data_IF_794005995443
#
_entry.id   IF_794005995443
#
_cell.length_a   1.000
_cell.length_b   1.000
_cell.length_c   1.000
_cell.angle_alpha   90.00
_cell.angle_beta   90.00
_cell.angle_gamma   90.00
#
_symmetry.space_group_name_H-M   'P 1'
#
loop_
_entity.id
_entity.type
_entity.pdbx_description
1 polymer ?
#
# COMPACT_ATOMS: atom_id res chain seq x y z
N UNK A 1 -15.79 -54.74 -33.73
CA UNK A 1 -16.41 -54.49 -32.58
C UNK A 1 -15.45 -54.19 -31.59
N UNK A 2 -15.23 -53.26 -30.63
CA UNK A 2 -15.53 -51.96 -30.97
C UNK A 2 -14.65 -50.91 -29.89
N UNK A 3 -14.05 -49.39 -31.03
CA UNK A 3 -13.81 -48.44 -29.88
C UNK A 3 -13.03 -48.19 -28.75
N UNK A 4 -12.15 -47.87 -29.00
CA UNK A 4 -11.09 -47.08 -28.33
C UNK A 4 -12.38 -45.84 -27.61
N UNK A 5 -12.20 -46.02 -26.20
CA UNK A 5 -12.74 -44.48 -25.07
C UNK A 5 -11.40 -43.97 -25.17
N UNK A 6 -11.20 -42.95 -25.96
CA UNK A 6 -10.32 -41.30 -25.43
C UNK A 6 -11.14 -40.89 -24.80
N UNK A 7 -10.89 -40.71 -23.39
CA UNK A 7 -11.17 -39.94 -22.13
C UNK A 7 -11.36 -37.99 -22.85
N UNK A 8 -12.04 -37.54 -22.22
CA UNK A 8 -12.92 -36.50 -22.80
C UNK A 8 -11.74 -35.48 -22.44
N UNK A 9 -11.25 -34.26 -23.12
CA UNK A 9 -10.10 -32.55 -22.25
C UNK A 9 -11.37 -32.82 -21.57
N UNK A 10 -11.38 -32.58 -20.51
CA UNK A 10 -12.15 -32.20 -19.17
C UNK A 10 -11.06 -31.18 -18.76
N UNK A 11 -11.53 -29.74 -18.98
CA UNK A 11 -11.27 -28.49 -18.51
C UNK A 11 -10.24 -28.18 -18.05
N UNK A 12 -9.18 -27.28 -19.11
CA UNK A 12 -7.51 -27.15 -19.13
C UNK A 12 -7.59 -26.23 -18.24
N UNK A 13 -9.61 -25.15 -18.10
CA UNK A 13 -9.27 -23.88 -17.31
C UNK A 13 -9.36 -24.65 -16.17
N UNK A 14 -9.59 -25.41 -15.61
CA UNK A 14 -9.69 -25.97 -14.20
C UNK A 14 -7.61 -26.60 -13.72
N UNK A 15 -7.47 -27.13 -14.75
CA UNK A 15 -5.79 -27.71 -14.57
C UNK A 15 -5.06 -26.27 -14.40
N UNK A 16 -5.20 -25.00 -15.56
CA UNK A 16 -4.81 -23.94 -15.26
C UNK A 16 -4.83 -23.29 -13.42
N UNK A 17 -6.29 -23.48 -13.49
CA UNK A 17 -6.49 -22.55 -12.03
C UNK A 17 -5.72 -23.43 -11.25
N UNK A 18 -5.57 -24.82 -10.75
CA UNK A 18 -4.63 -25.60 -10.27
C UNK A 18 -3.28 -25.11 -10.20
N UNK A 19 -2.93 -24.68 -11.25
CA UNK A 19 -1.42 -24.46 -11.34
C UNK A 19 -0.91 -22.76 -10.98
N UNK A 20 -2.05 -22.17 -10.54
CA UNK A 20 -2.22 -20.80 -10.35
C UNK A 20 -2.00 -20.57 -9.02
N UNK A 21 -2.42 -21.57 -7.95
CA UNK A 21 -2.74 -21.63 -7.09
C UNK A 21 -1.14 -21.95 -6.30
N UNK A 22 0.52 -22.04 -6.42
CA UNK A 22 1.25 -22.15 -6.63
C UNK A 22 2.20 -20.70 -6.70
N UNK A 23 1.11 -19.54 -6.43
CA UNK A 23 1.69 -18.20 -6.80
C UNK A 23 3.02 -17.59 -5.64
N UNK A 24 3.87 -19.39 -5.17
CA UNK A 24 4.93 -18.65 -4.02
C UNK A 24 6.35 -18.51 -4.62
N UNK A 25 6.82 -18.95 -5.97
CA UNK A 25 8.09 -18.81 -6.37
C UNK A 25 8.22 -19.64 -7.45
N UNK A 26 7.90 -18.56 -8.95
CA UNK A 26 8.27 -18.92 -10.05
C UNK A 26 10.28 -18.69 -10.33
N UNK A 27 10.78 -19.87 -9.98
CA UNK A 27 11.94 -19.72 -9.94
C UNK A 27 12.58 -20.56 -11.62
N UNK A 28 13.60 -19.98 -11.99
CA UNK A 28 14.01 -20.58 -13.13
C UNK A 28 14.27 -22.21 -13.77
N UNK A 29 14.57 -22.74 -12.30
CA UNK A 29 14.47 -24.44 -12.57
C UNK A 29 12.52 -24.74 -12.96
N UNK A 30 12.08 -24.22 -12.70
CA UNK A 30 10.69 -24.11 -12.90
C UNK A 30 10.09 -24.27 -14.49
N UNK A 31 10.90 -23.24 -15.34
CA UNK A 31 10.84 -22.53 -16.62
C UNK A 31 11.62 -23.91 -17.35
N UNK A 32 12.92 -24.26 -16.63
CA UNK A 32 13.79 -25.26 -17.14
C UNK A 32 12.85 -26.71 -17.36
N UNK A 33 12.48 -26.98 -16.18
CA UNK A 33 11.77 -28.47 -16.24
C UNK A 33 10.50 -27.93 -16.98
N UNK A 34 9.69 -27.25 -17.09
CA UNK A 34 8.93 -27.00 -18.28
C UNK A 34 9.16 -27.33 -19.87
N UNK A 35 10.61 -26.65 -19.75
CA UNK A 35 11.05 -26.59 -20.82
C UNK A 35 11.80 -28.27 -21.38
N UNK A 36 11.93 -29.25 -20.81
CA UNK A 36 12.55 -30.47 -20.54
C UNK A 36 11.47 -31.29 -21.01
N UNK A 37 10.00 -30.58 -20.18
CA UNK A 37 8.98 -31.29 -20.40
C UNK A 37 8.62 -31.40 -21.87
N UNK A 38 8.66 -30.56 -22.86
CA UNK A 38 8.43 -29.72 -23.93
C UNK A 38 8.84 -30.75 -24.81
N UNK A 39 10.34 -30.68 -24.12
CA UNK A 39 11.76 -31.93 -25.07
C UNK A 39 11.60 -33.01 -24.95
N UNK A 40 10.92 -33.62 -24.08
CA UNK A 40 10.03 -35.27 -23.87
C UNK A 40 8.58 -36.10 -24.63
N UNK A 41 8.29 -34.77 -24.78
CA UNK A 41 7.28 -35.48 -25.68
C UNK A 41 7.80 -35.87 -26.68
N UNK A 42 7.30 -37.12 -27.38
CA UNK A 42 7.75 -37.94 -28.57
C UNK A 42 7.43 -37.04 -29.71
N UNK A 43 8.67 -36.78 -30.43
CA UNK A 43 8.83 -36.61 -31.68
C UNK A 43 8.11 -37.00 -32.83
N UNK A 44 7.27 -36.79 -33.14
CA UNK A 44 6.57 -36.89 -34.54
C UNK A 44 7.90 -36.93 -35.95
N UNK A 45 8.88 -37.59 -36.15
CA UNK A 45 9.75 -37.49 -37.47
C UNK A 45 8.88 -38.36 -38.35
N UNK A 46 8.61 -37.27 -39.44
CA UNK A 46 8.58 -38.85 -40.46
C UNK A 46 9.77 -39.56 -41.29
N UNK A 47 9.24 -41.07 -41.20
CA UNK A 47 10.38 -42.08 -41.52
C UNK A 47 10.30 -41.73 -42.95
N UNK A 48 11.61 -41.54 -43.70
CA UNK A 48 11.78 -41.90 -44.29
C UNK A 48 12.01 -42.96 -45.33
N UNK A 49 11.11 -43.75 -46.08
CA UNK A 49 11.36 -44.78 -46.76
C UNK A 49 11.12 -44.82 -48.82
N UNK A 50 12.13 -45.11 -49.19
CA UNK A 50 11.75 -44.86 -50.93
C UNK A 50 10.78 -45.08 -51.56
N UNK A 51 10.25 -44.31 -52.49
CA UNK A 51 9.43 -44.70 -53.34
C UNK A 51 9.41 -43.51 -54.66
N UNK A 52 9.95 -44.03 -55.66
CA UNK A 52 9.91 -43.22 -56.94
C UNK A 52 9.50 -42.72 -57.86
N UNK A 53 8.79 -41.54 -58.80
CA UNK A 53 7.98 -41.07 -58.69
C UNK A 53 7.12 -41.30 -59.93
N UNK A 54 5.65 -40.47 -59.13
CA UNK A 54 4.27 -40.20 -60.06
C UNK A 54 3.51 -39.55 -59.56
N UNK A 55 3.30 -38.33 -61.25
CA UNK A 55 2.48 -37.58 -60.93
C UNK A 55 1.33 -37.71 -60.14
N UNK A 56 0.73 -36.57 -59.16
CA UNK A 56 -0.83 -36.32 -59.50
C UNK A 56 -0.90 -35.18 -58.17
N UNK A 57 -1.22 -33.61 -58.67
CA UNK A 57 -1.92 -33.07 -58.23
C UNK A 57 -2.45 -32.65 -56.69
N UNK A 58 -2.07 -31.42 -56.01
CA UNK A 58 -2.72 -30.87 -54.80
C UNK A 58 -3.28 -31.47 -53.58
N UNK A 59 -2.78 -31.17 -52.87
CA UNK A 59 -3.82 -30.40 -51.75
C UNK A 59 -2.78 -30.26 -50.51
N UNK A 60 -2.67 -29.08 -50.41
CA UNK A 60 -2.27 -28.21 -49.53
C UNK A 60 -2.79 -28.82 -47.84
N UNK A 61 -1.64 -28.89 -46.94
CA UNK A 61 -2.16 -28.83 -45.75
C UNK A 61 -1.47 -28.56 -44.41
N UNK A 62 -0.30 -28.16 -44.70
CA UNK A 62 0.80 -27.92 -44.03
C UNK A 62 1.17 -26.53 -43.15
N UNK A 63 0.61 -25.27 -44.27
CA UNK A 63 -0.06 -24.26 -43.66
C UNK A 63 -0.90 -23.60 -42.91
N UNK A 64 -1.81 -24.75 -42.55
CA UNK A 64 -3.12 -24.51 -41.69
C UNK A 64 -3.15 -24.09 -40.38
N UNK A 65 -1.95 -24.85 -39.77
CA UNK A 65 -1.51 -24.71 -38.33
C UNK A 65 -1.31 -23.58 -38.03
N UNK A 66 -0.26 -22.98 -38.63
CA UNK A 66 0.13 -21.98 -38.26
C UNK A 66 -0.70 -20.88 -38.17
N UNK A 67 -1.28 -20.37 -39.67
CA UNK A 67 -2.46 -19.85 -39.72
C UNK A 67 -3.18 -19.88 -39.06
N UNK A 68 -3.78 -20.63 -38.85
CA UNK A 68 -4.75 -20.98 -37.31
C UNK A 68 -4.37 -20.08 -35.49
N UNK A 69 -2.66 -21.09 -35.65
CA UNK A 69 -2.19 -20.43 -34.39
C UNK A 69 -1.86 -18.69 -33.98
N UNK A 70 -1.73 -18.42 -35.45
CA UNK A 70 -1.49 -16.75 -35.09
C UNK A 70 -2.80 -15.98 -35.23
N UNK A 71 -3.72 -16.34 -35.68
CA UNK A 71 -5.09 -16.25 -36.01
C UNK A 71 -5.93 -15.82 -34.09
N UNK A 72 -5.40 -17.15 -33.64
CA UNK A 72 -5.79 -17.26 -32.20
C UNK A 72 -5.02 -16.13 -31.39
N UNK A 73 -3.87 -15.99 -31.62
CA UNK A 73 -2.59 -15.11 -30.72
C UNK A 73 -3.82 -14.01 -31.26
N UNK A 74 -4.06 -13.35 -32.27
CA UNK A 74 -4.41 -11.80 -32.73
C UNK A 74 -5.34 -11.49 -32.17
N UNK A 75 -6.81 -13.06 -31.92
CA UNK A 75 -7.74 -12.27 -30.99
C UNK A 75 -7.12 -12.26 -29.81
N UNK A 76 -6.88 -12.81 -28.98
CA UNK A 76 -6.41 -13.17 -27.63
C UNK A 76 -5.87 -11.72 -27.23
N UNK A 77 -5.16 -11.00 -28.00
CA UNK A 77 -4.35 -9.73 -28.00
C UNK A 77 -5.32 -8.47 -28.60
N UNK A 78 -6.31 -9.22 -29.19
CA UNK A 78 -7.72 -7.83 -29.37
C UNK A 78 -8.43 -8.13 -27.96
N UNK A 79 -8.36 -9.33 -27.42
CA UNK A 79 -8.94 -9.49 -26.41
C UNK A 79 -8.79 -8.63 -24.96
N UNK A 80 -7.02 -9.15 -24.78
CA UNK A 80 -6.70 -8.29 -23.82
C UNK A 80 -6.40 -6.78 -24.04
N UNK A 81 -6.52 -6.35 -25.23
CA UNK A 81 -6.62 -4.92 -25.22
C UNK A 81 -7.47 -4.02 -24.98
N UNK A 82 -8.65 -4.61 -25.30
CA UNK A 82 -10.22 -5.17 -24.74
C UNK A 82 -10.41 -4.73 -22.98
N UNK A 83 -10.16 -5.58 -22.60
CA UNK A 83 -10.55 -6.04 -21.13
C UNK A 83 -8.83 -4.57 -20.90
N UNK A 84 -8.06 -4.41 -21.18
CA UNK A 84 -7.40 -3.67 -20.62
C UNK A 84 -7.98 -1.90 -20.66
N UNK A 85 -8.38 -1.42 -21.58
CA UNK A 85 -9.24 -0.48 -22.04
C UNK A 85 -10.29 -0.30 -20.75
N UNK A 86 -10.92 -1.69 -20.68
CA UNK A 86 -12.34 -1.75 -19.97
C UNK A 86 -12.02 -1.10 -18.05
N UNK A 87 -10.57 -2.20 -17.61
CA UNK A 87 -10.03 -1.77 -16.33
C UNK A 87 -9.83 -0.28 -16.10
N UNK A 88 -9.11 -0.01 -17.27
CA UNK A 88 -8.79 1.79 -17.06
C UNK A 88 -9.87 2.78 -17.34
N UNK A 89 -11.42 2.38 -17.74
CA UNK A 89 -12.54 3.33 -17.42
C UNK A 89 -12.92 2.77 -16.22
N UNK A 90 -12.98 1.48 -15.43
CA UNK A 90 -13.15 1.49 -14.10
C UNK A 90 -12.50 2.22 -13.21
N UNK A 91 -11.02 2.19 -13.41
CA UNK A 91 -10.13 3.00 -12.79
C UNK A 91 -10.90 4.57 -12.57
N UNK A 92 -10.82 4.77 -13.99
CA UNK A 92 -10.98 6.18 -13.80
C UNK A 92 -12.38 6.95 -13.17
N UNK A 93 -13.79 5.96 -13.22
CA UNK A 93 -14.52 5.65 -12.39
C UNK A 93 -14.49 5.63 -11.42
N UNK A 94 -13.73 4.86 -10.82
CA UNK A 94 -13.21 4.80 -9.32
C UNK A 94 -12.56 6.25 -8.57
N UNK A 95 -12.05 7.02 -9.62
CA UNK A 95 -11.21 7.61 -8.89
C UNK A 95 -12.16 8.88 -8.98
N UNK A 96 -12.99 8.85 -10.00
CA UNK A 96 -13.96 10.34 -9.79
C UNK A 96 -15.21 9.99 -8.73
N UNK A 97 -15.63 8.82 -8.42
CA UNK A 97 -16.63 8.46 -7.38
C UNK A 97 -15.55 8.58 -5.74
N UNK A 98 -14.88 8.35 -5.81
CA UNK A 98 -13.43 8.64 -4.82
C UNK A 98 -13.62 9.93 -4.06
N UNK A 99 -13.37 10.90 -5.50
CA UNK A 99 -12.76 12.20 -5.04
C UNK A 99 -14.66 12.93 -4.80
N UNK A 100 -15.47 12.53 -5.53
CA UNK A 100 -17.11 13.57 -5.20
C UNK A 100 -16.92 12.95 -3.61
N UNK A 101 -17.28 11.17 -3.34
CA UNK A 101 -17.53 10.87 -2.05
C UNK A 101 -16.41 12.00 -0.67
N UNK A 102 -14.91 12.06 -1.42
CA UNK A 102 -14.52 12.98 -0.50
C UNK A 102 -14.91 14.54 -0.30
N UNK A 103 -14.96 15.28 -1.61
CA UNK A 103 -15.58 16.59 -1.47
C UNK A 103 -16.89 16.61 -0.85
N UNK A 104 -17.86 15.79 -0.88
CA UNK A 104 -18.97 15.56 0.09
C UNK A 104 -18.33 15.48 1.58
N UNK A 105 -17.33 14.89 1.57
CA UNK A 105 -16.97 14.73 3.38
C UNK A 105 -16.73 15.99 3.66
N UNK A 106 -15.96 16.89 2.83
CA UNK A 106 -14.78 18.07 3.05
C UNK A 106 -13.71 17.62 2.99
N UNK A 107 -12.97 18.66 2.27
CA UNK A 107 -11.66 18.44 2.23
C UNK A 107 -10.58 18.51 3.58
N UNK A 108 -11.23 19.05 4.03
CA UNK A 108 -10.45 19.31 6.16
C UNK A 108 -11.24 18.56 7.12
N UNK A 109 -11.24 17.54 7.28
CA UNK A 109 -12.12 16.91 8.48
C UNK A 109 -11.14 16.80 9.73
N UNK A 110 -11.91 17.36 10.71
CA UNK A 110 -11.32 17.05 12.62
C UNK A 110 -12.11 15.89 13.26
N UNK A 111 -10.91 14.96 13.31
CA UNK A 111 -11.46 14.02 14.23
C UNK A 111 -11.14 13.81 15.39
N UNK A 112 -12.23 13.83 16.70
CA UNK A 112 -11.74 13.47 17.85
C UNK A 112 -12.03 12.42 18.52
N UNK A 113 -10.30 11.78 18.95
CA UNK A 113 -10.21 10.38 20.31
C UNK A 113 -10.20 10.60 21.17
N UNK A 114 -11.37 10.64 21.91
CA UNK A 114 -10.44 9.85 23.04
C UNK A 114 -10.10 8.36 23.36
N UNK A 115 -9.27 8.65 24.50
CA UNK A 115 -8.20 7.17 24.45
C UNK A 115 -9.14 6.51 25.87
N UNK A 116 -9.23 5.35 26.17
CA UNK A 116 -9.31 4.45 27.48
C UNK A 116 -8.53 4.86 28.65
N UNK A 117 -9.46 5.42 29.94
CA UNK A 117 -8.65 5.86 30.94
C UNK A 117 -7.55 4.78 31.11
N UNK A 118 -6.84 4.71 31.62
CA UNK A 118 -5.52 3.72 32.05
C UNK A 118 -5.95 3.48 33.74
N UNK A 119 -5.43 2.09 33.90
CA UNK A 119 -5.85 1.33 35.63
C UNK A 119 -4.39 2.44 36.24
N UNK A 120 -5.05 3.13 37.41
CA UNK A 120 -4.21 3.83 38.04
C UNK A 120 -3.99 5.42 37.94
N UNK A 121 -5.40 6.15 36.93
CA UNK A 121 -5.17 7.80 36.69
C UNK A 121 -6.67 7.34 38.03
N UNK A 122 -6.43 8.69 38.68
CA UNK A 122 -7.33 8.88 39.88
C UNK A 122 -8.31 9.57 39.11
N UNK A 123 -9.53 8.40 39.09
CA UNK A 123 -11.01 8.94 38.57
C UNK A 123 -11.54 10.30 39.14
N UNK A 124 -11.13 10.78 40.48
CA UNK A 124 -11.78 11.78 40.90
C UNK A 124 -11.57 13.30 40.78
N UNK A 125 -10.58 13.44 39.99
CA UNK A 125 -9.98 14.75 39.50
C UNK A 125 -9.78 14.71 37.91
N UNK A 126 -10.71 13.69 36.96
CA UNK A 126 -10.64 14.21 35.98
C UNK A 126 -12.13 14.05 35.04
N UNK A 127 -11.92 15.21 34.62
CA UNK A 127 -13.07 15.67 33.43
C UNK A 127 -13.29 15.07 32.88
N UNK A 128 -14.48 14.31 32.72
CA UNK A 128 -15.39 13.32 32.29
C UNK A 128 -15.38 13.79 30.78
N UNK A 129 -15.22 13.35 29.95
CA UNK A 129 -15.38 13.54 28.50
C UNK A 129 -16.42 12.54 28.02
N UNK A 130 -17.69 13.42 27.58
CA UNK A 130 -18.66 11.77 27.03
C UNK A 130 -18.55 12.14 25.71
N UNK A 131 -18.81 10.71 25.26
CA UNK A 131 -18.97 10.94 23.74
C UNK A 131 -20.80 11.37 23.64
N UNK A 132 -21.67 12.36 22.85
CA UNK A 132 -22.92 12.30 23.11
C UNK A 132 -23.64 11.41 22.08
N UNK A 133 -23.13 11.65 20.63
CA UNK A 133 -22.98 10.91 19.73
C UNK A 133 -21.80 10.55 18.88
N UNK A 134 -22.32 10.42 17.12
CA UNK A 134 -21.01 10.20 16.50
C UNK A 134 -19.87 11.96 15.83
N UNK A 135 -20.74 12.85 16.19
CA UNK A 135 -20.06 14.47 16.02
C UNK A 135 -19.78 15.47 16.88
N UNK A 136 -20.52 14.76 17.99
CA UNK A 136 -20.24 15.94 19.24
C UNK A 136 -20.06 14.72 20.68
N UNK A 137 -19.05 16.06 21.12
CA UNK A 137 -18.19 15.28 22.48
C UNK A 137 -18.19 16.74 23.85
N UNK A 138 -18.77 15.76 24.94
CA UNK A 138 -19.43 16.87 25.88
C UNK A 138 -17.92 16.98 26.54
N UNK A 139 -17.61 18.05 26.75
CA UNK A 139 -16.52 17.85 28.80
C UNK A 139 -17.17 18.71 29.40
N UNK A 140 -17.34 17.80 30.44
CA UNK A 140 -17.95 18.16 31.92
C UNK A 140 -16.70 18.63 32.71
N UNK A 141 -16.70 19.68 33.18
CA UNK A 141 -15.65 20.78 33.65
C UNK A 141 -16.12 20.57 35.52
N UNK A 142 -17.37 20.80 35.94
CA UNK A 142 -17.83 20.58 36.93
C UNK A 142 -19.02 20.17 36.83
N UNK A 143 -20.04 19.89 38.14
CA UNK A 143 -21.60 19.20 38.02
C UNK A 143 -22.44 20.15 37.32
N UNK A 144 -22.61 21.56 37.05
CA UNK A 144 -23.22 22.34 36.22
C UNK A 144 -22.31 23.32 35.33
N UNK A 145 -21.58 22.73 34.58
CA UNK A 145 -20.10 23.47 33.90
C UNK A 145 -19.98 22.14 32.83
N UNK A 146 -20.37 22.51 31.84
CA UNK A 146 -20.42 21.63 30.60
C UNK A 146 -20.14 22.30 29.53
N UNK A 147 -18.94 22.02 28.55
CA UNK A 147 -18.72 22.72 27.16
C UNK A 147 -19.04 21.62 25.71
N UNK A 148 -19.77 21.94 25.05
CA UNK A 148 -19.80 21.22 24.17
C UNK A 148 -18.85 21.31 23.02
N UNK A 149 -18.56 20.45 21.91
CA UNK A 149 -17.70 20.37 21.06
C UNK A 149 -18.26 19.85 19.48
N UNK A 150 -18.08 20.22 18.82
CA UNK A 150 -18.59 19.06 17.25
C UNK A 150 -17.30 19.09 15.99
N UNK A 151 -17.21 17.62 15.75
CA UNK A 151 -16.31 17.47 14.87
C UNK A 151 -16.78 16.63 13.94
N UNK A 152 -16.00 16.11 12.75
CA UNK A 152 -16.68 15.50 11.97
C UNK A 152 -17.00 14.22 11.92
N UNK A 153 -15.97 13.63 13.24
CA UNK A 153 -16.60 12.32 13.51
C UNK A 153 -15.21 12.32 15.50
N UNK A 154 -16.50 11.70 16.48
CA UNK A 154 -15.71 11.12 17.65
C UNK A 154 -15.91 9.98 17.96
N UNK A 155 -14.72 9.11 18.33
CA UNK A 155 -14.51 8.16 18.43
C UNK A 155 -14.23 8.16 20.04
N UNK A 156 -15.06 7.02 20.28
CA UNK A 156 -15.12 6.78 22.04
C UNK A 156 -14.13 6.08 22.37
N UNK A 157 -13.92 5.92 23.33
CA UNK A 157 -13.05 4.85 24.23
C UNK A 157 -12.47 3.67 24.11
N UNK A 158 -13.91 3.12 23.47
CA UNK A 158 -13.92 1.62 22.62
C UNK A 158 -13.52 1.60 21.33
N UNK A 159 -12.76 2.85 20.60
CA UNK A 159 -13.01 2.64 19.23
C UNK A 159 -12.05 1.75 19.07
N UNK A 160 -11.75 1.04 18.21
CA UNK A 160 -10.05 0.21 17.66
C UNK A 160 -9.57 1.20 16.88
N UNK A 161 -8.20 0.59 16.22
CA UNK A 161 -7.51 1.31 15.66
C UNK A 161 -7.86 1.13 14.18
N UNK A 162 -8.91 -0.32 13.92
CA UNK A 162 -9.74 -0.53 12.57
C UNK A 162 -10.27 0.61 12.40
N UNK A 163 -11.29 1.00 13.44
CA UNK A 163 -12.53 2.41 13.35
C UNK A 163 -12.25 3.30 12.58
N UNK A 164 -10.60 3.91 13.36
CA UNK A 164 -9.92 5.07 13.35
C UNK A 164 -9.68 5.14 11.63
N UNK A 165 -8.95 4.24 10.82
CA UNK A 165 -8.21 3.71 10.17
C UNK A 165 -9.56 3.62 9.00
N UNK A 166 -10.57 3.03 8.93
CA UNK A 166 -11.64 2.92 8.03
C UNK A 166 -12.20 4.47 7.28
N UNK A 167 -12.22 5.18 8.57
CA UNK A 167 -12.12 7.20 8.06
C UNK A 167 -10.96 7.40 7.32
N UNK A 168 -10.10 7.02 7.58
CA UNK A 168 -8.86 7.92 7.31
C UNK A 168 -8.17 7.48 5.72
N UNK A 169 -8.84 6.06 5.19
CA UNK A 169 -8.36 4.91 4.15
C UNK A 169 -8.59 5.74 2.89
N UNK A 170 -10.01 6.40 3.03
CA UNK A 170 -10.17 6.26 1.57
C UNK A 170 -9.24 8.20 1.45
N UNK A 171 -8.65 8.58 2.14
CA UNK A 171 -8.12 9.78 2.04
C UNK A 171 -6.29 9.20 1.57
N UNK A 172 -5.71 8.31 2.27
CA UNK A 172 -4.58 7.71 2.04
C UNK A 172 -4.78 7.25 0.09
N UNK A 173 -5.89 6.46 -0.10
CA UNK A 173 -6.31 6.17 -1.17
C UNK A 173 -5.98 7.26 -2.63
N UNK A 174 -6.00 8.18 -2.31
CA UNK A 174 -6.03 9.48 -3.15
C UNK A 174 -4.70 9.54 -3.25
N UNK A 175 -4.04 9.38 -2.82
CA UNK A 175 -2.27 9.60 -2.90
C UNK A 175 -1.74 8.85 -4.11
N UNK A 176 -2.54 7.62 -4.13
CA UNK A 176 -1.91 6.36 -5.73
C UNK A 176 -2.76 7.57 -6.69
N UNK A 177 -3.98 8.30 -6.53
CA UNK A 177 -4.58 8.67 -8.00
C UNK A 177 -4.12 9.92 -7.76
N UNK A 178 -2.92 10.95 -7.64
CA UNK A 178 -1.83 11.68 -7.44
C UNK A 178 -2.75 12.95 -7.02
N UNK A 179 -3.06 13.16 -5.58
CA UNK A 179 -3.73 14.15 -4.99
C UNK A 179 -2.59 13.95 -3.66
N UNK A 180 -2.32 15.23 -2.86
CA UNK A 180 -1.61 15.09 -1.55
C UNK A 180 -2.59 14.95 -0.66
N UNK A 181 -2.32 14.38 0.15
CA UNK A 181 -2.86 14.17 1.50
C UNK A 181 -2.08 14.02 2.45
N UNK A 182 -2.58 14.42 3.79
CA UNK A 182 -2.20 14.82 5.07
C UNK A 182 -2.75 14.58 6.38
N UNK A 183 -2.51 13.64 7.29
CA UNK A 183 -2.98 13.11 8.16
C UNK A 183 -2.32 13.72 9.64
N UNK A 184 -2.82 14.49 10.28
CA UNK A 184 -2.18 15.09 11.50
C UNK A 184 -2.48 14.51 13.05
N UNK A 185 -1.67 14.12 13.57
CA UNK A 185 -2.14 14.37 15.07
C UNK A 185 -1.98 14.67 16.18
N UNK A 186 -3.20 15.58 16.45
CA UNK A 186 -2.63 17.08 17.49
C UNK A 186 -3.41 16.21 19.18
N UNK A 187 -2.79 16.90 19.90
CA UNK A 187 -3.37 16.68 21.61
C UNK A 187 -1.90 16.21 22.43
N UNK A 188 -2.27 16.93 23.82
CA UNK A 188 -1.05 17.27 24.95
C UNK A 188 -0.50 15.67 24.96
N UNK A 189 0.94 15.63 25.89
CA UNK A 189 1.28 14.30 26.03
C UNK A 189 0.41 13.58 26.68
N UNK A 190 0.92 12.34 26.17
CA UNK A 190 -0.04 11.15 26.73
C UNK A 190 -1.73 11.07 26.05
N UNK A 191 -2.33 11.90 25.46
CA UNK A 191 -3.16 11.40 25.22
C UNK A 191 -3.29 10.45 23.92
N UNK A 192 -2.39 9.38 23.26
CA UNK A 192 -2.65 8.73 22.29
C UNK A 192 -2.14 8.70 21.00
N UNK A 193 -1.36 10.07 21.51
CA UNK A 193 -1.01 10.59 19.22
C UNK A 193 -0.03 9.66 19.11
N UNK A 194 1.10 8.83 19.55
CA UNK A 194 2.19 7.62 19.19
C UNK A 194 0.86 6.76 18.80
N UNK A 195 0.08 6.62 20.25
CA UNK A 195 -0.85 5.06 19.86
C UNK A 195 -1.24 5.09 18.71
N UNK A 196 -2.21 6.63 18.08
CA UNK A 196 -3.14 6.36 17.01
C UNK A 196 -2.41 6.46 15.76
N UNK A 197 -1.06 7.07 15.49
CA UNK A 197 -0.31 7.08 14.31
C UNK A 197 0.79 6.00 14.23
N UNK A 198 1.09 5.08 15.17
CA UNK A 198 1.48 4.36 15.47
C UNK A 198 1.56 2.81 15.31
N UNK A 199 0.63 2.70 16.71
CA UNK A 199 0.11 1.41 17.49
C UNK A 199 1.31 0.99 17.84
N UNK A 200 0.69 -0.09 18.59
CA UNK A 200 1.67 -1.13 18.77
C UNK A 200 1.90 -1.86 17.70
N UNK A 201 2.95 -2.99 18.12
CA UNK A 201 2.83 -4.65 17.11
C UNK A 201 1.29 -5.26 17.10
N UNK A 202 0.39 -5.40 17.93
CA UNK A 202 -0.77 -5.99 17.98
C UNK A 202 -1.83 -5.38 17.42
N UNK A 203 -1.79 -4.16 17.35
CA UNK A 203 -2.55 -3.31 17.35
C UNK A 203 -2.00 -1.69 16.37
N UNK A 204 -1.82 -1.84 14.89
CA UNK A 204 -1.13 -1.13 14.13
C UNK A 204 -2.01 0.07 14.24
N UNK A 205 -1.04 1.11 14.04
CA UNK A 205 -1.98 2.99 14.08
C UNK A 205 -2.04 2.94 12.56
N UNK A 206 -2.09 4.51 12.29
CA UNK A 206 -2.31 4.75 10.93
C UNK A 206 -1.23 4.58 9.90
N UNK A 207 -0.08 4.68 10.49
CA UNK A 207 1.22 4.67 9.60
C UNK A 207 1.55 3.50 8.59
N UNK A 208 1.68 2.13 9.67
CA UNK A 208 1.83 0.84 9.21
C UNK A 208 0.70 0.22 8.70
N UNK A 209 -0.38 0.77 8.68
CA UNK A 209 -1.24 0.80 7.66
C UNK A 209 -1.64 1.05 6.46
N UNK A 210 -1.23 2.39 6.45
CA UNK A 210 -1.41 3.29 5.20
C UNK A 210 -0.18 2.94 4.53
N UNK A 211 0.99 2.73 5.05
CA UNK A 211 1.89 2.08 3.99
C UNK A 211 1.49 0.42 3.40
N UNK A 212 0.94 -0.11 4.19
CA UNK A 212 0.10 -1.75 3.57
C UNK A 212 -0.73 -1.58 2.85
N UNK A 213 -1.47 -0.54 2.99
CA UNK A 213 -2.74 -0.02 1.90
C UNK A 213 -2.30 0.45 0.41
N UNK A 214 -1.28 1.87 0.48
CA UNK A 214 -0.54 1.64 -0.54
C UNK A 214 0.27 1.04 -1.63
N UNK A 215 1.31 -0.14 -0.97
CA UNK A 215 1.71 -1.14 -1.87
C UNK A 215 0.67 -2.18 -2.08
N UNK A 216 -0.27 -2.45 -1.24
CA UNK A 216 -1.32 -3.21 -2.18
C UNK A 216 -1.97 -2.96 -3.25
N UNK A 217 -2.68 -1.78 -2.92
CA UNK A 217 -2.81 -0.81 -4.17
C UNK A 217 -2.24 -0.79 -5.32
N UNK A 218 -0.97 -0.70 -5.38
CA UNK A 218 -0.36 -0.07 -6.25
C UNK A 218 -0.09 -1.46 -6.94
N UNK A 219 0.32 -2.72 -6.30
CA UNK A 219 0.33 -4.06 -6.52
C UNK A 219 -1.04 -4.60 -7.19
N UNK A 220 -1.99 -4.24 -7.12
CA UNK A 220 -3.46 -4.57 -7.27
C UNK A 220 -3.56 -3.30 -8.63
N UNK A 221 -3.15 -2.54 -9.01
CA UNK A 221 -2.91 -1.93 -10.36
C UNK A 221 -2.39 -2.82 -11.49
N UNK A 222 -2.73 -1.66 -12.76
CA UNK A 222 -2.42 -2.06 -13.75
C UNK A 222 -1.18 -0.66 -14.11
N UNK A 223 -0.84 0.23 -13.37
CA UNK A 223 0.53 1.20 -13.34
C UNK A 223 1.61 0.49 -12.23
N UNK A 224 2.86 0.90 -13.02
CA UNK A 224 4.16 0.98 -12.39
C UNK A 224 4.52 2.21 -11.54
N UNK A 225 4.43 2.22 -9.89
CA UNK A 225 4.72 3.14 -9.10
C UNK A 225 6.28 2.64 -8.71
N UNK A 226 6.73 4.35 -8.19
CA UNK A 226 8.14 4.41 -7.88
C UNK A 226 7.73 5.07 -6.67
N UNK A 227 8.08 4.32 -5.47
CA UNK A 227 7.94 4.39 -4.03
C UNK A 227 9.08 5.51 -3.54
N UNK A 228 9.41 6.40 -3.07
CA UNK A 228 10.19 6.96 -2.23
C UNK A 228 9.72 7.64 -0.39
N UNK A 229 10.93 7.17 0.52
CA UNK A 229 10.66 7.20 1.46
C UNK A 229 11.09 8.15 2.07
N UNK A 230 11.02 9.29 3.05
CA UNK A 230 11.59 9.97 3.89
C UNK A 230 11.27 10.52 4.94
N UNK A 231 11.88 10.77 6.11
CA UNK A 231 11.30 10.74 7.29
C UNK A 231 12.46 12.01 8.12
N UNK A 232 11.40 13.17 8.78
CA UNK A 232 12.28 14.40 9.19
C UNK A 232 11.81 14.48 10.72
N UNK A 233 12.17 15.36 11.54
CA UNK A 233 12.36 15.55 13.26
C UNK A 233 12.06 17.47 12.68
N UNK A 234 11.07 17.95 13.13
CA UNK A 234 11.22 19.27 13.17
C UNK A 234 11.28 19.55 15.34
N UNK A 235 12.44 19.84 15.27
CA UNK A 235 12.40 19.96 17.48
C UNK A 235 13.39 21.46 17.39
N UNK A 236 12.49 22.00 18.03
CA UNK A 236 12.55 23.77 18.39
C UNK A 236 13.20 24.55 17.14
N UNK A 237 12.44 24.40 15.52
CA UNK A 237 12.54 25.22 14.53
C UNK A 237 13.29 24.79 13.59
N UNK A 238 14.45 23.50 14.54
CA UNK A 238 15.41 22.87 13.64
C UNK A 238 14.77 21.83 12.68
N UNK A 239 15.30 21.66 11.32
CA UNK A 239 15.11 20.72 10.66
C UNK A 239 16.03 19.36 11.19
N UNK A 240 15.89 18.12 11.48
CA UNK A 240 16.60 16.57 11.38
C UNK A 240 15.69 15.63 10.63
N UNK A 241 17.20 15.22 9.64
CA UNK A 241 16.73 14.27 9.21
C UNK A 241 16.47 12.49 9.31
N UNK A 242 15.72 11.87 9.79
CA UNK A 242 15.74 10.75 10.85
C UNK A 242 16.06 9.44 10.29
N UNK A 243 16.29 9.30 8.95
CA UNK A 243 17.15 8.36 8.13
C UNK A 243 18.79 8.55 7.94
N UNK A 244 19.60 9.52 8.48
CA UNK A 244 20.09 9.71 8.70
C UNK A 244 21.28 9.23 10.02
N UNK A 245 21.98 8.63 10.75
CA UNK A 245 22.23 8.51 11.79
C UNK A 245 23.09 10.03 12.50
N UNK A 246 22.45 10.06 13.56
CA UNK A 246 23.23 11.04 13.97
C UNK A 246 24.88 11.20 14.42
N UNK A 247 25.93 11.93 14.47
CA UNK A 247 26.71 12.13 15.06
C UNK A 247 26.74 11.62 16.81
N UNK A 248 27.93 10.73 17.27
CA UNK A 248 27.77 10.14 18.66
C UNK A 248 28.99 10.51 19.17
N UNK A 249 30.02 10.65 17.99
CA UNK A 249 31.43 11.10 18.43
C UNK A 249 31.82 12.56 18.03
N UNK A 250 32.33 13.35 18.78
CA UNK A 250 32.88 14.85 18.54
C UNK A 250 33.67 14.22 17.14
N UNK A 251 34.23 13.08 16.74
CA UNK A 251 35.06 12.71 15.45
C UNK A 251 34.50 12.75 14.21
N UNK A 252 32.74 12.32 14.72
CA UNK A 252 31.89 11.95 13.43
C UNK A 252 31.49 13.44 12.51
N UNK A 253 31.44 13.23 11.40
CA UNK A 253 31.21 14.48 10.35
C UNK A 253 29.68 14.42 10.67
N UNK A 254 29.49 16.02 11.11
CA UNK A 254 27.64 16.56 11.03
C UNK A 254 27.15 15.96 10.19
N UNK A 255 25.80 16.10 10.47
CA UNK A 255 24.83 15.93 9.76
C UNK A 255 24.93 17.18 8.43
N UNK A 256 24.11 17.35 7.79
CA UNK A 256 23.96 18.57 6.91
C UNK A 256 22.80 18.73 7.33
N UNK A 257 23.18 19.89 7.08
CA UNK A 257 21.95 20.62 7.56
C UNK A 257 20.42 20.82 6.49
N UNK A 258 19.22 20.63 7.08
CA UNK A 258 18.20 20.88 6.37
C UNK A 258 17.44 21.94 6.16
N UNK A 259 17.35 22.59 4.49
CA UNK A 259 16.61 24.12 4.63
C UNK A 259 15.43 23.84 3.15
N UNK A 260 14.31 24.55 4.03
CA UNK A 260 12.98 24.40 3.04
C UNK A 260 13.08 25.30 2.09
N UNK A 261 12.64 25.16 0.64
CA UNK A 261 12.67 25.61 -0.39
C UNK A 261 11.65 25.53 -1.20
N UNK A 262 10.72 26.35 -1.58
CA UNK A 262 9.77 26.48 -2.42
C UNK A 262 10.02 26.70 -4.16
N UNK A 263 9.49 25.92 -4.77
CA UNK A 263 9.95 25.96 -6.02
C UNK A 263 8.84 26.58 -7.16
N UNK A 264 9.19 27.50 -8.19
CA UNK A 264 8.11 28.16 -8.75
C UNK A 264 6.93 28.29 -9.02
N UNK A 265 6.77 26.50 -8.58
CA UNK A 265 5.22 25.90 -8.67
C UNK A 265 4.46 25.54 -7.32
N UNK A 266 4.82 26.08 -6.52
CA UNK A 266 4.55 25.88 -5.02
C UNK A 266 5.06 24.85 -4.41
N UNK A 267 5.42 23.37 -5.28
CA UNK A 267 6.38 22.72 -4.65
C UNK A 267 7.27 22.86 -3.05
N UNK A 268 7.39 22.08 -2.49
CA UNK A 268 8.06 21.95 -1.53
C UNK A 268 8.95 21.14 -1.62
N UNK A 269 10.28 21.54 -1.41
CA UNK A 269 11.48 20.94 -1.66
C UNK A 269 12.30 21.03 -0.70
N UNK A 270 12.95 19.68 0.20
CA UNK A 270 14.20 20.13 1.80
C UNK A 270 15.33 19.98 0.91
N UNK A 271 16.16 20.88 0.79
CA UNK A 271 17.86 20.66 0.87
C UNK A 271 18.27 19.58 2.14
N UNK A 272 19.28 18.51 1.73
CA UNK A 272 19.98 17.32 1.59
C UNK A 272 18.56 16.44 2.54
N UNK A 273 17.83 16.64 2.43
CA UNK A 273 16.17 15.42 3.15
C UNK A 273 16.66 14.31 2.20
N UNK A 274 17.11 13.41 3.02
CA UNK A 274 17.07 11.45 2.52
C UNK A 274 16.12 10.99 1.94
N UNK A 275 15.93 11.30 0.58
CA UNK A 275 15.25 9.87 -0.07
C UNK A 275 15.41 9.01 -0.54
N UNK A 276 14.99 7.62 -0.03
CA UNK A 276 15.21 6.14 -0.49
C UNK A 276 14.18 5.58 -1.15
N UNK A 277 14.05 5.02 -2.16
CA UNK A 277 13.26 4.34 -3.13
C UNK A 277 13.53 3.10 -2.61
N UNK A 278 11.80 3.03 -2.49
CA UNK A 278 11.65 1.41 -1.41
C UNK A 278 10.71 0.54 -2.75
N UNK A 279 11.29 -0.51 -2.49
CA UNK A 279 10.21 -1.35 -3.42
C UNK A 279 9.48 -2.00 -2.96
N UNK A 280 9.16 -2.26 -1.22
CA UNK A 280 8.13 -3.02 -0.90
C UNK A 280 7.56 -2.21 0.69
N UNK A 281 6.65 -2.95 1.34
CA UNK A 281 6.01 -2.92 2.80
C UNK A 281 7.08 -2.86 3.71
N UNK A 282 7.78 -3.89 3.64
CA UNK A 282 8.97 -4.22 4.27
C UNK A 282 9.91 -3.56 4.73
N UNK A 283 10.48 -3.34 3.44
CA UNK A 283 11.31 -1.91 3.17
C UNK A 283 10.71 -0.44 4.23
N UNK A 284 10.62 -0.39 3.50
CA UNK A 284 9.30 1.10 4.02
C UNK A 284 9.26 1.03 5.75
N UNK A 285 8.99 -0.38 6.28
CA UNK A 285 8.45 -0.71 7.30
C UNK A 285 9.78 -0.40 8.20
N UNK A 286 11.09 -0.85 7.36
CA UNK A 286 12.16 -1.55 8.16
C UNK A 286 12.68 0.15 8.11
N UNK A 287 12.67 1.14 7.39
CA UNK A 287 12.82 2.40 7.37
C UNK A 287 12.10 3.46 8.29
N UNK A 288 10.70 3.35 8.32
CA UNK A 288 10.21 3.85 9.16
C UNK A 288 10.76 3.44 10.82
N UNK A 289 10.57 1.80 11.49
CA UNK A 289 11.17 1.31 12.79
C UNK A 289 12.70 2.60 12.80
N UNK A 290 13.96 2.15 11.90
CA UNK A 290 15.31 2.76 11.82
C UNK A 290 15.27 4.61 12.36
N UNK A 291 14.30 5.14 11.65
CA UNK A 291 13.69 6.42 11.92
C UNK A 291 13.21 6.81 13.43
N UNK A 292 12.54 5.93 13.86
CA UNK A 292 11.89 5.97 15.29
C UNK A 292 12.87 5.67 15.97
N UNK A 293 13.78 4.73 15.80
CA UNK A 293 15.21 4.84 16.84
C UNK A 293 15.80 6.20 16.76
N UNK A 294 16.38 6.47 15.67
CA UNK A 294 16.99 7.66 15.58
C UNK A 294 16.50 8.94 16.18
N UNK A 295 14.77 8.97 16.64
CA UNK A 295 14.27 9.67 17.13
C UNK A 295 14.43 9.48 18.82
N UNK A 296 14.50 7.97 19.10
CA UNK A 296 14.37 7.86 20.89
C UNK A 296 15.70 7.80 21.42
N UNK A 297 17.01 7.78 20.25
CA UNK A 297 18.13 8.13 20.93
C UNK A 297 18.64 9.79 20.84
N UNK A 298 18.35 10.78 20.86
CA UNK A 298 18.23 12.01 21.08
C UNK A 298 17.40 11.82 22.39
N UNK A 299 16.37 11.45 22.77
CA UNK A 299 15.59 11.22 24.12
C UNK A 299 16.23 10.50 25.31
N UNK A 300 17.06 10.13 25.49
CA UNK A 300 17.61 9.97 26.30
C UNK A 300 17.97 10.28 28.07
N UNK A 301 17.49 11.28 28.01
CA UNK A 301 17.06 12.12 28.94
C UNK A 301 15.27 12.77 28.76
N UNK A 302 14.88 11.84 29.36
CA UNK A 302 13.08 11.67 29.81
C UNK A 302 11.95 11.76 28.86
N UNK A 303 11.44 11.68 28.84
CA UNK A 303 9.95 11.30 28.11
C UNK A 303 9.33 12.66 28.05
N UNK A 304 9.94 13.47 27.68
CA UNK A 304 9.62 15.03 27.67
C UNK A 304 9.91 15.66 26.30
N UNK A 305 10.66 15.00 25.60
CA UNK A 305 11.14 15.52 24.23
C UNK A 305 10.22 15.02 23.13
N UNK A 306 9.88 14.00 23.18
CA UNK A 306 8.70 13.41 22.17
C UNK A 306 7.43 14.63 21.73
N UNK A 307 7.22 15.34 22.84
CA UNK A 307 6.00 15.94 23.13
C UNK A 307 6.22 17.24 22.35
N UNK A 308 7.60 17.86 22.41
CA UNK A 308 8.33 19.09 21.88
C UNK A 308 8.99 19.23 20.25
N UNK A 309 8.39 17.69 19.54
CA UNK A 309 9.06 17.70 18.17
C UNK A 309 7.72 17.39 17.26
N UNK A 310 7.76 17.59 15.94
CA UNK A 310 6.70 17.36 15.14
C UNK A 310 7.38 16.29 14.30
N UNK A 311 6.91 15.22 13.72
CA UNK A 311 7.77 14.44 12.75
C UNK A 311 6.74 13.67 12.26
#
# INVERSE_FOLDING_TARGET
MNMDTRKPVGNLAESIRSLLGLKANLTSSWADSVSDIIKSLPSEEPRTDRIKPAKSETTNSFDDKEVNSGTIILKLKDELAALTAYINQLNIQRRQVLNEFLDLKGNIRVFCRIRPITVGENSSHLSTVVTLDSSNALLKLAENKSKRYSFDKVFHPGSSQDDVFLEVEPVIKTALDGYNACIFAYGQTGTGKTYTMEGTPDCPGVVPRAMEVLFKQAVDSNHAFLFSFSMLEIYLGNLKDLLVPQSTKVTDPLPPSLSVHTDPKGGIEIDNLVSIQVSDFNQALSLYRLGRRFRSTASTNSNIASSRSHW
#
